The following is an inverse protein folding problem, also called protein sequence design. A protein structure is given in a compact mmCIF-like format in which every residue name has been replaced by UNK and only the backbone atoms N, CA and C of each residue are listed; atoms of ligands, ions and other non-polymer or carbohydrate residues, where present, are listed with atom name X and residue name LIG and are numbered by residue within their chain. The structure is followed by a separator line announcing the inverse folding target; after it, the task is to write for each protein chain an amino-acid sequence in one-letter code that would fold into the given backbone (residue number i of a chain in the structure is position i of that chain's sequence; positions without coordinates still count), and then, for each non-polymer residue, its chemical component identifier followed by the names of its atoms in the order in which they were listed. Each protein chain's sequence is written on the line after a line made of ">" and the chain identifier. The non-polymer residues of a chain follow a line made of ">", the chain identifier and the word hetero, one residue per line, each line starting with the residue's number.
data_IF_759631921354
#
_entry.id   IF_759631921354
#
_cell.length_a   1.000
_cell.length_b   1.000
_cell.length_c   1.000
_cell.angle_alpha   90.00
_cell.angle_beta   90.00
_cell.angle_gamma   90.00
#
_symmetry.space_group_name_H-M   'P 1'
#
loop_
_entity.id
_entity.type
_entity.pdbx_description
1 polymer ?
#
# COMPACT_ATOMS: atom_id res chain seq x y z
N UNK A 1 -17.91 -49.17 -5.53
CA UNK A 1 -17.15 -48.42 -5.68
C UNK A 1 -17.72 -46.64 -4.91
N UNK A 2 -17.30 -46.50 -3.92
CA UNK A 2 -17.93 -44.96 -3.17
C UNK A 2 -16.94 -44.40 -3.56
N UNK A 3 -17.59 -43.26 -4.12
CA UNK A 3 -17.58 -41.76 -4.94
C UNK A 3 -17.03 -41.29 -3.30
N UNK A 4 -15.90 -40.89 -3.17
CA UNK A 4 -15.26 -39.73 -1.86
C UNK A 4 -15.52 -38.59 -2.29
N UNK A 5 -16.78 -38.07 -1.82
CA UNK A 5 -16.71 -36.35 -1.86
C UNK A 5 -15.94 -35.66 -0.73
N UNK A 6 -15.19 -34.91 -1.46
CA UNK A 6 -14.42 -33.76 -0.96
C UNK A 6 -15.29 -32.62 -0.83
N UNK A 7 -14.84 -32.55 0.73
CA UNK A 7 -15.53 -31.80 1.21
C UNK A 7 -14.61 -30.77 0.90
N UNK A 8 -15.40 -28.99 0.39
CA UNK A 8 -14.47 -27.79 0.12
C UNK A 8 -14.51 -27.58 1.54
N UNK A 9 -13.65 -26.98 2.24
CA UNK A 9 -13.22 -26.26 3.13
C UNK A 9 -13.65 -24.78 2.81
N UNK A 10 -14.97 -24.53 3.82
CA UNK A 10 -14.92 -22.85 3.41
C UNK A 10 -13.55 -22.18 4.05
N UNK A 11 -13.20 -21.51 3.00
CA UNK A 11 -12.25 -20.70 3.73
C UNK A 11 -12.99 -19.66 4.36
N UNK A 12 -12.71 -19.13 5.23
CA UNK A 12 -13.12 -17.99 6.04
C UNK A 12 -13.07 -16.79 5.33
N UNK A 13 -13.86 -16.64 5.58
CA UNK A 13 -14.24 -15.53 4.68
C UNK A 13 -13.91 -14.04 5.68
N UNK A 14 -12.50 -13.51 4.91
CA UNK A 14 -12.11 -12.36 5.48
C UNK A 14 -12.80 -11.09 6.02
N UNK A 15 -12.16 -10.21 7.58
CA UNK A 15 -13.27 -9.52 7.85
C UNK A 15 -13.61 -8.30 6.63
N UNK A 16 -13.08 -7.93 5.74
CA UNK A 16 -13.02 -7.31 4.70
C UNK A 16 -14.37 -7.53 3.27
N UNK A 17 -14.29 -8.99 3.15
CA UNK A 17 -14.66 -9.92 2.10
C UNK A 17 -16.51 -9.36 3.11
N UNK A 18 -16.98 -9.37 4.45
CA UNK A 18 -17.94 -9.04 4.93
C UNK A 18 -18.34 -7.90 4.95
N UNK A 19 -17.37 -6.52 4.99
CA UNK A 19 -17.69 -5.18 4.62
C UNK A 19 -18.78 -4.71 3.64
N UNK A 20 -17.99 -5.53 2.15
CA UNK A 20 -18.90 -5.76 0.97
C UNK A 20 -19.79 -6.57 0.48
N UNK A 21 -20.70 -6.92 1.61
CA UNK A 21 -21.34 -7.92 1.35
C UNK A 21 -22.60 -7.83 0.40
N UNK A 22 -22.64 -6.49 -0.05
CA UNK A 22 -23.52 -6.20 -1.73
C UNK A 22 -22.68 -6.44 -2.81
N UNK A 23 -22.95 -6.89 -3.74
CA UNK A 23 -22.34 -7.73 -5.34
C UNK A 23 -21.15 -6.69 -5.38
N UNK A 24 -19.98 -7.18 -5.12
CA UNK A 24 -18.94 -6.13 -5.57
C UNK A 24 -18.85 -5.89 -6.83
N UNK A 25 -18.31 -4.66 -7.62
CA UNK A 25 -17.86 -3.99 -9.00
C UNK A 25 -16.99 -5.13 -8.64
N UNK A 26 -16.93 -5.65 -9.85
CA UNK A 26 -15.57 -6.70 -10.28
C UNK A 26 -14.48 -6.06 -10.17
N UNK A 27 -14.11 -5.96 -8.68
CA UNK A 27 -12.54 -5.03 -8.47
C UNK A 27 -11.73 -6.35 -9.10
N UNK A 28 -10.68 -5.77 -9.95
CA UNK A 28 -9.30 -6.95 -9.22
C UNK A 28 -9.21 -7.81 -8.85
N UNK A 29 -9.32 -9.23 -8.58
CA UNK A 29 -8.81 -10.14 -7.26
C UNK A 29 -7.17 -9.83 -6.88
N UNK A 30 -6.77 -10.03 -7.89
CA UNK A 30 -5.15 -10.09 -7.79
C UNK A 30 -4.31 -9.40 -8.95
N UNK A 31 -2.72 -8.37 -8.11
CA UNK A 31 -2.42 -7.75 -8.86
C UNK A 31 -0.64 -7.95 -8.83
N UNK A 32 -0.49 -8.73 -10.40
CA UNK A 32 1.27 -8.59 -10.44
C UNK A 32 2.07 -7.15 -10.82
N UNK A 33 2.58 -6.94 -10.12
CA UNK A 33 3.69 -5.28 -10.46
C UNK A 33 4.44 -6.07 -11.30
N UNK A 34 5.12 -6.02 -12.77
CA UNK A 34 6.10 -5.73 -13.53
C UNK A 34 7.01 -4.86 -13.85
N UNK A 35 8.53 -4.36 -12.84
CA UNK A 35 9.11 -3.60 -13.51
C UNK A 35 10.46 -4.13 -14.35
N UNK A 36 10.25 -3.71 -15.81
CA UNK A 36 11.81 -4.60 -16.89
C UNK A 36 12.58 -3.25 -17.34
N UNK A 37 13.65 -3.03 -16.66
CA UNK A 37 14.56 -2.29 -16.27
C UNK A 37 13.95 -0.63 -16.26
N UNK A 38 12.86 -0.65 -15.42
CA UNK A 38 12.02 0.21 -15.22
C UNK A 38 12.93 1.32 -14.58
N UNK A 39 13.32 2.78 -14.96
CA UNK A 39 13.77 3.58 -13.89
C UNK A 39 13.47 5.10 -14.35
N UNK A 40 13.73 6.00 -13.15
CA UNK A 40 13.31 7.33 -13.25
C UNK A 40 14.02 8.32 -12.94
N UNK A 41 14.12 9.32 -13.87
CA UNK A 41 15.17 10.53 -13.72
C UNK A 41 13.96 11.55 -13.41
N UNK A 42 14.07 12.96 -12.56
CA UNK A 42 13.06 13.69 -12.39
C UNK A 42 13.69 14.61 -13.57
N UNK A 43 13.13 15.72 -13.43
CA UNK A 43 13.13 16.76 -14.61
C UNK A 43 13.98 17.70 -14.24
N UNK A 44 14.55 17.89 -12.69
CA UNK A 44 16.01 18.54 -12.70
C UNK A 44 17.35 17.65 -12.40
N UNK A 45 17.25 16.46 -13.46
CA UNK A 45 18.36 15.44 -13.72
C UNK A 45 18.26 14.57 -12.38
N UNK A 46 17.74 14.38 -11.01
CA UNK A 46 17.91 13.76 -10.44
C UNK A 46 17.93 12.71 -10.28
N UNK A 47 18.70 11.43 -10.31
CA UNK A 47 17.94 9.72 -10.00
C UNK A 47 17.24 9.58 -8.77
N UNK A 48 15.38 9.37 -9.82
CA UNK A 48 14.55 8.46 -8.18
C UNK A 48 15.22 7.09 -8.29
N UNK A 49 15.18 5.62 -9.44
CA UNK A 49 15.45 4.55 -9.06
C UNK A 49 16.36 4.64 -10.43
N UNK A 50 17.51 3.71 -10.42
CA UNK A 50 18.07 3.54 -11.90
C UNK A 50 17.51 2.29 -12.28
N UNK A 51 17.77 1.80 -13.32
CA UNK A 51 17.14 0.68 -13.98
C UNK A 51 16.96 -0.61 -13.56
N UNK A 52 15.64 -1.03 -13.13
CA UNK A 52 15.25 -1.89 -11.99
C UNK A 52 14.24 -3.04 -12.66
N UNK A 53 15.22 -4.59 -12.67
CA UNK A 53 13.89 -5.47 -13.00
C UNK A 53 13.45 -5.98 -12.02
N UNK A 54 11.58 -6.07 -11.72
CA UNK A 54 10.92 -6.64 -10.34
C UNK A 54 9.87 -6.95 -10.35
N UNK A 55 9.55 -8.50 -10.20
CA UNK A 55 8.05 -8.75 -10.36
C UNK A 55 7.92 -8.83 -9.31
N UNK A 56 6.60 -8.07 -8.38
CA UNK A 56 5.78 -8.64 -7.66
C UNK A 56 4.87 -9.27 -7.58
N UNK A 57 4.58 -10.96 -7.55
CA UNK A 57 3.54 -11.31 -7.51
C UNK A 57 2.31 -11.41 -6.13
N UNK A 58 0.69 -11.81 -6.62
CA UNK A 58 0.15 -12.10 -5.73
C UNK A 58 0.28 -12.94 -4.27
N UNK A 59 1.14 -13.64 -4.61
CA UNK A 59 1.72 -14.67 -3.37
C UNK A 59 2.64 -14.31 -2.40
N UNK A 60 3.53 -12.56 -2.66
CA UNK A 60 4.09 -11.83 -1.73
C UNK A 60 2.82 -11.06 -1.24
N UNK A 61 2.58 -11.45 -0.68
CA UNK A 61 1.14 -10.49 0.36
C UNK A 61 1.49 -9.22 1.35
N UNK A 62 2.51 -9.31 1.45
CA UNK A 62 3.29 -7.95 2.53
C UNK A 62 4.96 -8.02 2.22
N UNK A 63 5.11 -6.97 0.96
CA UNK A 63 6.27 -6.49 0.52
C UNK A 63 6.60 -5.61 1.39
N UNK A 64 7.61 -5.36 2.06
CA UNK A 64 8.35 -4.54 2.57
C UNK A 64 9.53 -3.77 1.66
N UNK A 65 9.72 -2.45 1.51
CA UNK A 65 10.86 -1.48 0.89
C UNK A 65 11.54 -0.95 2.20
N UNK A 66 12.72 -1.00 2.57
CA UNK A 66 13.65 -0.34 3.38
C UNK A 66 14.95 0.00 2.79
N UNK A 67 15.36 0.53 3.25
CA UNK A 67 16.55 1.99 2.51
C UNK A 67 16.61 3.21 3.66
N UNK A 68 18.23 3.44 3.35
CA UNK A 68 18.06 5.12 3.99
C UNK A 68 17.49 6.06 2.98
N UNK A 69 17.26 7.38 3.84
CA UNK A 69 16.63 8.73 3.57
C UNK A 69 17.42 8.94 1.88
N UNK A 70 16.28 9.04 0.70
CA UNK A 70 16.50 9.27 -0.59
C UNK A 70 17.34 7.97 -1.22
N UNK A 71 17.41 7.19 -0.82
CA UNK A 71 17.76 5.71 -1.56
C UNK A 71 16.60 5.34 -3.20
N UNK A 72 15.36 6.18 -2.78
CA UNK A 72 14.77 5.47 -4.03
C UNK A 72 13.58 4.65 -3.82
N UNK A 73 13.26 4.61 -2.86
CA UNK A 73 12.11 3.89 -1.96
C UNK A 73 11.00 4.15 -2.59
N UNK A 74 10.25 5.95 -2.43
CA UNK A 74 9.50 6.53 -2.88
C UNK A 74 9.36 6.31 -4.09
N UNK A 75 10.20 6.55 -5.30
CA UNK A 75 10.24 6.56 -6.30
C UNK A 75 9.95 5.17 -7.25
N UNK A 76 10.58 3.86 -6.31
CA UNK A 76 9.76 2.71 -6.32
C UNK A 76 8.42 2.56 -6.36
N UNK A 77 8.36 3.03 -5.24
CA UNK A 77 6.41 2.90 -4.61
C UNK A 77 5.43 3.20 -5.53
N UNK A 78 6.11 4.94 -6.57
CA UNK A 78 5.34 5.68 -7.25
C UNK A 78 5.30 4.88 -8.40
N UNK A 79 6.18 4.37 -8.94
CA UNK A 79 6.21 3.13 -10.10
C UNK A 79 5.24 2.38 -9.97
N UNK A 80 5.07 1.78 -8.70
CA UNK A 80 4.31 0.37 -8.82
C UNK A 80 2.69 1.00 -8.52
N UNK A 81 2.60 1.92 -8.23
CA UNK A 81 1.18 3.08 -7.64
C UNK A 81 0.80 3.35 -9.37
N UNK A 82 1.75 3.53 -9.66
CA UNK A 82 1.12 4.55 -11.50
C UNK A 82 1.65 6.14 -10.80
N UNK A 83 1.39 6.29 -9.75
CA UNK A 83 1.90 7.65 -10.00
C UNK A 83 2.64 8.47 -10.38
N UNK A 84 4.11 7.73 -10.81
CA UNK A 84 5.01 8.48 -11.62
C UNK A 84 4.96 7.17 -12.98
N UNK A 85 5.46 7.73 -14.05
CA UNK A 85 5.49 6.96 -15.03
C UNK A 85 7.27 6.47 -15.44
N UNK A 86 7.40 6.01 -15.87
CA UNK A 86 9.11 5.52 -16.25
C UNK A 86 9.99 6.04 -16.88
N UNK A 87 11.02 6.66 -16.77
CA UNK A 87 11.59 7.92 -17.63
C UNK A 87 12.49 6.76 -18.84
N UNK A 88 12.75 5.26 -18.31
CA UNK A 88 13.64 4.46 -19.11
C UNK A 88 12.85 3.02 -18.48
N UNK A 89 12.90 1.76 -19.29
CA UNK A 89 12.16 0.60 -19.19
C UNK A 89 10.73 0.64 -19.55
N UNK A 90 9.93 -0.25 -18.77
CA UNK A 90 8.72 -0.11 -18.37
C UNK A 90 8.10 -0.48 -17.59
N UNK A 91 7.10 0.14 -17.06
CA UNK A 91 5.92 -0.75 -15.70
C UNK A 91 4.83 -1.22 -16.30
N UNK A 92 4.43 -2.57 -16.01
CA UNK A 92 3.53 -3.41 -16.34
C UNK A 92 2.84 -3.47 -15.28
N UNK A 93 0.87 -3.82 -15.05
CA UNK A 93 0.42 -3.95 -13.57
C UNK A 93 -0.70 -5.09 -14.67
N UNK A 94 -0.68 -6.14 -14.33
CA UNK A 94 -1.36 -7.62 -14.81
C UNK A 94 -2.39 -7.49 -13.62
N UNK A 95 -3.65 -7.30 -14.02
CA UNK A 95 -4.60 -7.64 -13.56
C UNK A 95 -6.13 -8.34 -13.89
N UNK A 96 -6.49 -9.28 -13.05
CA UNK A 96 -7.36 -10.60 -14.02
C UNK A 96 -7.08 -11.02 -15.30
N UNK A 97 -5.77 -11.22 -15.70
CA UNK A 97 -5.69 -11.78 -17.06
C UNK A 97 -5.15 -10.26 -18.06
N UNK A 98 -5.47 -9.31 -17.67
CA UNK A 98 -5.20 -7.52 -18.39
C UNK A 98 -4.06 -7.05 -17.88
N UNK A 99 -3.08 -6.96 -19.24
CA UNK A 99 -2.02 -6.10 -18.74
C UNK A 99 -2.65 -4.42 -18.96
N UNK A 100 -2.09 -3.69 -17.78
CA UNK A 100 -1.97 -2.08 -17.81
C UNK A 100 -0.10 -1.34 -17.48
N UNK A 101 -0.51 -0.69 -18.47
CA UNK A 101 0.51 0.69 -18.73
C UNK A 101 0.34 2.00 -17.69
N UNK A 102 1.23 1.87 -16.60
CA UNK A 102 0.91 3.60 -16.24
C UNK A 102 0.98 4.57 -16.73
N UNK A 103 1.89 4.27 -18.00
CA UNK A 103 2.47 5.42 -19.14
C UNK A 103 1.32 6.02 -20.15
N UNK A 104 -0.07 5.28 -20.07
CA UNK A 104 -1.04 5.25 -20.96
C UNK A 104 -2.31 5.71 -19.87
N UNK A 105 -3.17 6.78 -20.15
CA UNK A 105 -3.97 7.66 -19.47
C UNK A 105 -5.25 6.85 -19.33
N UNK A 106 -5.22 6.08 -20.35
CA UNK A 106 -6.51 5.23 -20.12
C UNK A 106 -6.63 4.23 -19.06
N UNK A 107 -5.33 3.60 -19.11
CA UNK A 107 -4.66 2.35 -18.56
C UNK A 107 -4.79 2.70 -16.54
N UNK A 108 -4.31 4.21 -16.73
CA UNK A 108 -3.70 4.82 -15.14
C UNK A 108 -4.76 4.64 -14.38
N UNK A 109 -5.75 5.14 -15.21
CA UNK A 109 -7.48 5.91 -14.51
C UNK A 109 -7.75 4.33 -14.21
N UNK A 110 -7.70 2.84 -14.96
CA UNK A 110 -7.65 1.73 -14.06
C UNK A 110 -6.96 1.16 -12.71
N UNK A 111 -5.88 1.50 -12.91
CA UNK A 111 -4.96 1.26 -11.89
C UNK A 111 -5.54 1.91 -11.22
N UNK A 112 -5.59 3.58 -11.30
CA UNK A 112 -6.07 4.31 -9.79
C UNK A 112 -7.57 3.88 -9.03
N UNK A 113 -7.94 3.06 -9.94
CA UNK A 113 -9.13 1.78 -9.72
C UNK A 113 -9.15 1.02 -8.45
N UNK A 114 -7.92 0.63 -8.48
CA UNK A 114 -7.47 -0.91 -8.11
C UNK A 114 -6.50 -1.17 -7.49
N UNK A 115 -5.50 0.06 -7.28
CA UNK A 115 -4.27 0.15 -5.93
C UNK A 115 -5.20 1.22 -5.15
N UNK A 116 -4.80 1.20 -3.88
CA UNK A 116 -5.11 2.22 -3.10
C UNK A 116 -3.84 2.65 -2.45
N UNK A 117 -3.84 4.14 -2.65
CA UNK A 117 -2.40 4.62 -2.00
C UNK A 117 -2.34 5.47 -0.60
N UNK A 118 -1.32 5.46 0.31
CA UNK A 118 -1.42 5.37 1.33
C UNK A 118 0.37 6.46 1.54
N UNK A 119 -0.32 7.73 2.03
CA UNK A 119 0.99 8.40 2.12
C UNK A 119 1.49 9.08 3.18
N UNK A 120 1.95 8.59 4.06
CA UNK A 120 1.89 9.28 5.40
C UNK A 120 0.74 9.38 6.13
N UNK A 121 0.84 9.82 6.84
CA UNK A 121 -0.65 11.39 7.22
C UNK A 121 -1.30 11.72 6.51
N UNK A 122 -0.83 11.75 4.48
CA UNK A 122 -1.27 12.81 3.84
C UNK A 122 -2.48 12.18 3.54
N UNK A 123 -3.35 12.84 3.79
CA UNK A 123 -5.26 12.85 3.24
C UNK A 123 -5.42 13.32 1.99
N UNK A 124 -6.10 13.50 1.22
CA UNK A 124 -6.19 13.87 0.20
C UNK A 124 -7.08 15.88 0.35
N UNK A 125 -6.52 16.68 -0.24
CA UNK A 125 -6.44 18.11 0.26
C UNK A 125 -8.09 18.10 0.26
N UNK A 126 -8.72 17.61 -0.29
CA UNK A 126 -10.76 17.51 -0.38
C UNK A 126 -11.04 17.16 0.73
N UNK A 127 -10.19 16.18 1.49
CA UNK A 127 -11.11 16.29 3.03
C UNK A 127 -10.86 16.99 4.23
N UNK A 128 -9.87 18.14 4.01
CA UNK A 128 -9.84 19.54 4.72
C UNK A 128 -10.59 20.39 4.51
N UNK A 129 -11.37 20.11 3.38
CA UNK A 129 -12.61 20.99 2.88
C UNK A 129 -13.79 20.40 3.21
N UNK A 130 -13.94 19.71 3.55
CA UNK A 130 -15.00 18.49 3.90
C UNK A 130 -15.43 18.94 5.27
N UNK A 131 -16.95 18.97 5.50
CA UNK A 131 -17.01 19.46 6.81
C UNK A 131 -17.30 18.21 8.15
N UNK A 132 -16.55 17.12 7.81
CA UNK A 132 -16.73 15.84 8.25
C UNK A 132 -15.81 15.07 8.01
N UNK A 133 -15.19 14.65 8.40
CA UNK A 133 -13.93 12.69 7.67
C UNK A 133 -15.17 11.52 7.36
N UNK A 134 -16.41 11.82 7.45
CA UNK A 134 -17.52 11.13 6.68
C UNK A 134 -17.56 11.21 5.54
N UNK A 135 -17.88 12.81 5.36
CA UNK A 135 -18.41 13.28 4.14
C UNK A 135 -16.97 13.14 3.15
N UNK A 136 -15.94 13.34 3.82
CA UNK A 136 -14.70 13.36 3.16
C UNK A 136 -14.13 12.17 2.29
N UNK A 137 -14.83 10.29 3.17
CA UNK A 137 -14.85 9.32 2.85
C UNK A 137 -15.74 9.15 1.62
N UNK A 138 -16.97 9.78 1.73
CA UNK A 138 -18.04 9.36 0.71
C UNK A 138 -17.79 10.13 -0.42
N UNK A 139 -17.00 10.74 -1.05
CA UNK A 139 -16.74 11.39 -1.72
C UNK A 139 -15.73 10.47 -2.95
N UNK A 140 -14.43 9.66 -2.19
CA UNK A 140 -13.77 8.39 -3.31
C UNK A 140 -15.09 7.51 -3.81
N UNK A 141 -16.00 7.26 -3.03
CA UNK A 141 -17.05 5.98 -3.09
C UNK A 141 -17.75 6.76 -3.81
N UNK A 142 -17.83 8.06 -3.98
CA UNK A 142 -19.19 8.73 -4.98
C UNK A 142 -18.11 8.45 -6.62
N UNK A 143 -17.20 8.77 -6.34
CA UNK A 143 -15.92 8.68 -7.42
C UNK A 143 -15.53 7.44 -8.33
N UNK A 144 -15.93 6.19 -7.52
CA UNK A 144 -16.35 4.80 -7.84
C UNK A 144 -17.24 4.37 -8.15
N UNK A 145 -18.47 5.07 -8.04
CA UNK A 145 -19.70 4.95 -8.34
C UNK A 145 -20.53 4.37 -7.52
N UNK A 146 -20.12 3.93 -6.20
CA UNK A 146 -20.94 3.52 -5.56
C UNK A 146 -22.13 3.62 -4.86
N UNK A 147 -22.99 2.75 -5.28
CA UNK A 147 -24.33 3.29 -4.97
C UNK A 147 -24.93 3.96 -3.51
N UNK A 148 -25.50 5.05 -3.55
CA UNK A 148 -25.92 5.33 -2.19
C UNK A 148 -26.46 4.81 -0.93
N UNK A 149 -26.95 3.70 -1.41
CA UNK A 149 -27.88 2.88 -0.47
C UNK A 149 -26.30 2.16 -0.13
N UNK A 150 -25.36 2.03 -0.25
CA UNK A 150 -24.25 0.92 -0.11
C UNK A 150 -23.33 1.78 0.74
N UNK A 151 -23.24 2.98 0.49
CA UNK A 151 -21.94 3.98 1.06
C UNK A 151 -22.06 4.24 2.37
N UNK A 152 -23.05 4.32 3.02
CA UNK A 152 -23.15 4.59 4.29
C UNK A 152 -23.22 3.54 5.29
N UNK A 153 -23.22 2.45 4.87
CA UNK A 153 -22.72 0.93 5.21
C UNK A 153 -21.41 1.36 5.01
N UNK A 154 -20.89 1.39 4.17
CA UNK A 154 -19.26 1.24 3.90
C UNK A 154 -18.28 2.04 4.82
N UNK A 155 -19.08 3.19 5.33
CA UNK A 155 -18.57 4.02 5.88
C UNK A 155 -18.64 3.91 7.70
N UNK A 156 -19.66 3.46 7.80
CA UNK A 156 -20.02 2.91 8.75
C UNK A 156 -18.88 1.47 9.46
N UNK A 157 -18.83 0.83 8.49
CA UNK A 157 -17.97 -0.53 9.07
C UNK A 157 -16.36 -0.07 8.60
N UNK A 158 -15.76 0.69 8.11
CA UNK A 158 -14.47 1.21 7.82
C UNK A 158 -14.42 2.16 8.93
N UNK A 159 -15.16 2.96 9.51
CA UNK A 159 -15.50 3.93 11.11
C UNK A 159 -15.29 3.18 12.35
N UNK A 160 -16.02 1.76 11.98
CA UNK A 160 -16.07 0.82 13.34
C UNK A 160 -14.33 0.03 13.28
N UNK A 161 -14.18 -0.05 12.41
CA UNK A 161 -12.93 -0.98 12.07
C UNK A 161 -11.67 -0.27 12.29
N UNK A 162 -11.55 0.88 12.05
CA UNK A 162 -10.04 2.03 12.11
C UNK A 162 -10.41 2.54 13.29
N UNK A 163 -11.68 2.63 14.15
CA UNK A 163 -11.66 3.45 15.71
C UNK A 163 -11.81 4.81 15.13
N UNK A 164 -12.50 5.14 14.00
CA UNK A 164 -12.81 6.57 13.68
C UNK A 164 -14.22 7.08 13.91
N UNK A 165 -15.38 5.75 14.83
CA UNK A 165 -17.00 6.25 14.60
C UNK A 165 -16.97 7.36 15.67
N UNK A 166 -16.21 7.63 16.80
CA UNK A 166 -16.30 8.41 17.82
C UNK A 166 -16.08 10.03 17.07
N UNK A 167 -15.49 10.03 16.21
CA UNK A 167 -14.78 11.41 15.05
C UNK A 167 -15.36 11.41 14.09
N UNK A 168 -16.64 10.56 13.77
CA UNK A 168 -17.05 10.91 12.48
C UNK A 168 -17.58 12.39 11.77
N UNK A 169 -17.84 12.90 12.69
CA UNK A 169 -18.45 14.36 12.77
C UNK A 169 -17.47 15.08 12.63
N UNK A 170 -16.09 15.10 12.94
CA UNK A 170 -15.10 15.77 12.82
C UNK A 170 -14.29 16.23 11.63
N UNK A 171 -13.42 17.55 11.38
CA UNK A 171 -13.16 17.69 10.37
C UNK A 171 -11.78 16.89 10.47
N UNK A 172 -11.24 17.26 9.36
CA UNK A 172 -9.95 16.16 9.09
C UNK A 172 -8.87 17.03 9.69
N UNK A 173 -9.05 18.06 10.32
CA UNK A 173 -7.98 18.94 10.64
C UNK A 173 -7.77 19.14 12.66
N UNK A 174 -9.27 18.65 12.63
CA UNK A 174 -9.52 18.03 14.06
C UNK A 174 -8.33 16.85 14.92
N UNK A 175 -8.12 16.07 14.08
CA UNK A 175 -7.95 14.67 14.00
C UNK A 175 -6.57 14.94 14.81
N UNK A 176 -6.42 13.84 15.77
CA UNK A 176 -4.79 13.55 15.90
C UNK A 176 -3.86 12.76 15.34
N UNK A 177 -2.39 12.48 14.73
CA UNK A 177 -1.76 12.18 14.27
C UNK A 177 -2.24 10.65 13.95
N UNK A 178 -2.19 9.94 14.71
CA UNK A 178 -2.53 8.16 14.65
C UNK A 178 -4.38 8.70 13.41
N UNK A 179 -5.19 9.14 14.28
CA UNK A 179 -6.18 8.69 13.23
C UNK A 179 -6.40 9.58 11.96
N UNK A 180 -5.38 10.07 11.73
CA UNK A 180 -5.16 10.87 10.34
C UNK A 180 -4.07 9.51 9.57
N UNK A 181 -3.77 8.90 10.44
CA UNK A 181 -3.07 8.00 9.78
C UNK A 181 -4.55 6.57 9.26
N UNK A 182 -5.10 6.63 10.02
CA UNK A 182 -5.94 5.46 10.11
C UNK A 182 -7.26 6.32 9.45
N UNK A 183 -7.01 7.13 9.20
CA UNK A 183 -8.37 7.93 8.29
C UNK A 183 -8.04 7.80 6.40
N UNK A 184 -6.84 8.03 6.50
CA UNK A 184 -5.49 7.53 5.41
C UNK A 184 -5.79 6.07 4.39
N UNK A 185 -5.86 5.16 5.70
CA UNK A 185 -6.04 3.65 5.33
C UNK A 185 -6.85 3.62 4.81
N UNK A 186 -8.02 4.41 5.86
CA UNK A 186 -9.43 3.98 5.36
C UNK A 186 -9.95 4.04 4.05
N UNK A 187 -9.61 5.67 3.53
CA UNK A 187 -9.88 6.07 2.52
C UNK A 187 -8.93 5.22 1.25
N UNK A 188 -8.11 5.00 1.86
CA UNK A 188 -7.34 3.93 0.40
C UNK A 188 -8.23 2.53 0.23
N UNK A 189 -8.83 2.52 1.13
CA UNK A 189 -9.34 0.79 1.19
C UNK A 189 -10.93 0.91 0.73
N UNK A 190 -10.89 2.44 1.05
CA UNK A 190 -13.14 2.74 1.21
C UNK A 190 -13.30 2.02 -0.58
N UNK A 191 -12.94 1.80 -1.91
CA UNK A 191 -13.39 1.46 -2.91
C UNK A 191 -12.73 -0.17 -3.28
N UNK A 192 -12.50 -0.80 -2.18
CA UNK A 192 -11.82 -2.47 -2.00
C UNK A 192 -11.05 -2.73 -2.93
N UNK A 193 -9.57 -1.56 -2.94
CA UNK A 193 -8.28 -2.22 -4.09
C UNK A 193 -8.02 -3.64 -4.13
N UNK A 194 -7.33 -3.99 -4.98
CA UNK A 194 -6.56 -5.00 -5.23
C UNK A 194 -5.49 -5.21 -4.55
N UNK A 195 -4.80 -4.16 -4.58
CA UNK A 195 -3.43 -3.45 -3.37
C UNK A 195 -3.16 -2.28 -2.97
N UNK A 196 -2.56 -2.07 -2.41
CA UNK A 196 -2.35 -1.18 -1.49
C UNK A 196 -1.13 -0.82 -1.48
N UNK A 197 -0.35 0.01 -1.84
CA UNK A 197 0.92 0.88 -1.53
C UNK A 197 0.99 2.12 -0.33
N UNK A 198 2.25 1.55 0.30
CA UNK A 198 1.99 2.67 1.14
C UNK A 198 3.01 2.85 1.45
N UNK A 199 3.84 4.90 1.98
CA UNK A 199 4.68 4.98 1.77
C UNK A 199 5.06 5.41 3.36
N UNK A 200 5.87 4.82 3.65
CA UNK A 200 6.11 5.54 5.99
C UNK A 200 5.06 5.49 6.39
N UNK A 201 3.95 4.59 6.52
CA UNK A 201 2.55 4.37 6.85
C UNK A 201 2.13 4.51 8.54
N UNK A 202 3.95 4.34 9.34
CA UNK A 202 3.58 4.86 10.40
C UNK A 202 4.46 5.92 10.90
N UNK A 203 5.19 6.91 10.41
CA UNK A 203 6.26 7.34 10.45
C UNK A 203 5.90 8.57 11.04
N UNK A 204 6.24 9.12 12.56
CA UNK A 204 5.94 10.20 12.93
C UNK A 204 4.81 9.97 14.36
N UNK A 205 4.69 8.56 14.54
CA UNK A 205 3.98 8.02 15.87
C UNK A 205 5.14 7.66 16.64
N UNK A 206 4.48 7.37 17.89
CA UNK A 206 4.70 6.60 18.80
C UNK A 206 4.75 5.16 18.39
N UNK A 207 5.65 4.41 19.42
CA UNK A 207 5.51 2.84 19.61
C UNK A 207 4.20 2.48 19.64
N UNK A 208 3.09 2.94 20.36
CA UNK A 208 1.80 2.49 20.42
C UNK A 208 1.10 2.46 19.21
N UNK A 209 1.01 3.74 18.66
CA UNK A 209 0.15 4.12 17.49
C UNK A 209 0.64 3.86 16.42
N UNK A 210 2.27 3.59 16.22
CA UNK A 210 2.37 3.06 15.26
C UNK A 210 1.77 1.15 15.16
N UNK A 211 1.89 0.49 16.00
CA UNK A 211 1.39 -0.83 16.33
C UNK A 211 0.12 -1.04 15.93
N UNK A 212 -0.54 0.04 16.35
CA UNK A 212 -1.97 0.28 15.93
C UNK A 212 -2.51 0.32 14.51
N UNK A 213 -1.91 1.38 13.77
CA UNK A 213 -1.55 1.65 12.76
C UNK A 213 -1.42 0.35 11.36
N UNK A 214 -0.43 0.02 11.76
CA UNK A 214 0.46 -1.11 11.19
C UNK A 214 -0.25 -2.09 11.48
N UNK A 215 -1.14 -2.69 12.38
CA UNK A 215 -2.02 -3.67 12.40
C UNK A 215 -3.65 -3.39 11.70
N UNK A 216 -3.90 -2.32 11.73
CA UNK A 216 -5.11 -1.50 10.76
C UNK A 216 -4.76 -1.97 8.88
N UNK A 217 -3.18 -1.65 8.98
CA UNK A 217 -3.10 -1.64 7.23
C UNK A 217 -2.94 -3.34 6.97
N UNK A 218 -2.06 -3.99 8.09
CA UNK A 218 -1.98 -5.36 7.52
C UNK A 218 -3.33 -6.60 7.88
N UNK A 219 -3.82 -5.75 8.51
CA UNK A 219 -5.55 -6.66 8.49
C UNK A 219 -6.05 -6.81 7.25
N UNK A 220 -5.63 -6.29 6.17
CA UNK A 220 -6.18 -6.60 4.99
C UNK A 220 -5.61 -7.69 4.23
N UNK A 221 -6.73 -8.48 3.58
CA UNK A 221 -6.33 -9.61 3.36
C UNK A 221 -5.60 -9.82 1.70
N UNK A 222 -5.95 -8.84 1.32
CA UNK A 222 -4.68 -7.99 0.24
C UNK A 222 -3.17 -7.87 0.28
N UNK A 223 -3.11 -7.56 -1.45
CA UNK A 223 -1.30 -7.50 -1.39
C UNK A 223 -1.33 -6.03 -0.68
N UNK A 224 -0.10 -5.89 -0.05
CA UNK A 224 0.18 -4.31 0.56
C UNK A 224 1.83 -4.52 0.19
N UNK A 225 2.29 -3.19 -0.51
CA UNK A 225 3.76 -2.88 -1.00
C UNK A 225 3.71 -1.48 0.14
N UNK A 226 4.82 -1.70 0.82
CA UNK A 226 5.31 -0.31 1.96
C UNK A 226 6.38 -0.62 2.06
N UNK A 227 6.77 1.36 1.84
CA UNK A 227 7.80 1.28 2.75
C UNK A 227 7.84 1.95 4.00
N UNK A 228 9.33 1.66 4.58
CA UNK A 228 9.28 2.27 5.88
C UNK A 228 10.83 1.69 6.45
N UNK A 229 11.37 2.56 7.39
CA UNK A 229 12.65 2.81 8.02
C UNK A 229 12.75 1.58 9.25
N UNK A 230 11.79 1.44 9.66
CA UNK A 230 11.37 0.38 11.04
C UNK A 230 11.93 -0.79 10.46
N UNK A 231 13.13 -1.42 11.34
CA UNK A 231 13.47 -2.91 10.70
C UNK A 231 12.41 -3.61 12.09
N UNK A 232 12.00 -3.43 12.94
CA UNK A 232 11.46 -4.11 13.89
C UNK A 232 10.14 -4.15 13.22
N UNK A 233 9.50 -3.34 12.75
CA UNK A 233 8.11 -3.91 12.14
C UNK A 233 8.27 -4.57 11.45
N UNK A 234 8.82 -4.91 10.23
CA UNK A 234 8.76 -6.21 9.58
C UNK A 234 9.56 -7.21 9.72
N UNK A 235 10.08 -6.88 10.92
CA UNK A 235 10.76 -8.60 11.81
C UNK A 235 9.08 -9.28 12.80
N UNK A 236 8.43 -8.83 12.79
CA UNK A 236 7.23 -8.98 13.69
C UNK A 236 6.26 -9.89 12.95
N UNK A 237 6.70 -11.31 13.89
CA UNK A 237 5.63 -12.17 13.04
C UNK A 237 4.12 -12.27 13.07
N UNK A 238 3.92 -11.08 13.67
CA UNK A 238 2.10 -10.82 13.62
C UNK A 238 1.71 -10.48 12.82
N UNK A 239 2.80 -9.67 11.98
CA UNK A 239 2.62 -9.08 10.55
C UNK A 239 2.48 -9.87 9.25
N UNK A 240 3.42 -11.12 9.56
CA UNK A 240 3.49 -12.16 8.51
C UNK A 240 4.10 -11.56 7.33
N UNK A 241 4.87 -10.40 7.40
CA UNK A 241 6.40 -9.69 6.41
C UNK A 241 6.58 -11.13 5.55
N UNK A 242 6.23 -11.54 4.03
CA UNK A 242 7.23 -12.45 3.66
C UNK A 242 8.02 -12.16 2.62
N UNK A 243 8.42 -11.15 2.14
CA UNK A 243 9.67 -10.49 1.40
C UNK A 243 10.02 -8.86 1.55
N UNK A 244 11.32 -8.89 1.56
CA UNK A 244 11.38 -7.69 1.92
C UNK A 244 12.40 -6.77 0.81
N UNK A 245 12.51 -6.16 0.26
CA UNK A 245 13.35 -5.26 -0.68
C UNK A 245 13.90 -4.03 -0.28
N UNK A 246 15.51 -4.46 -0.09
CA UNK A 246 16.56 -3.08 0.23
C UNK A 246 16.65 -2.72 -0.89
N UNK A 247 16.32 -0.77 -0.99
CA UNK A 247 17.19 -0.45 -1.93
C UNK A 247 18.14 1.16 -1.09
N UNK A 248 19.45 0.84 -2.01
CA UNK A 248 20.47 1.67 -1.78
C UNK A 248 20.86 2.35 -3.35
N UNK A 249 21.79 3.45 -3.21
CA UNK A 249 21.81 4.11 -4.55
C UNK A 249 20.80 3.83 -5.74
N UNK A 250 19.63 4.11 -5.59
CA UNK A 250 18.53 3.79 -6.40
C UNK A 250 18.42 2.94 -6.87
N UNK A 251 18.86 1.58 -6.07
CA UNK A 251 18.67 0.04 -6.41
C UNK A 251 17.88 -0.29 -5.79
N UNK A 252 17.46 -1.51 -6.13
CA UNK A 252 17.11 -2.65 -5.20
C UNK A 252 18.45 -3.61 -5.25
N UNK A 253 18.99 -3.79 -3.95
CA UNK A 253 20.47 -4.22 -4.02
C UNK A 253 19.89 -5.79 -2.81
N UNK A 254 19.15 -5.99 -2.61
CA UNK A 254 18.32 -7.15 -2.13
C UNK A 254 17.01 -7.66 -1.89
N UNK A 255 16.80 -9.01 -2.30
CA UNK A 255 15.56 -9.34 -2.61
C UNK A 255 15.30 -10.28 -1.96
N UNK A 256 14.57 -10.74 -0.90
CA UNK A 256 14.25 -12.19 0.01
C UNK A 256 13.78 -11.83 1.54
N UNK A 257 13.83 -12.33 2.16
CA UNK A 257 12.91 -12.75 3.50
C UNK A 257 13.42 -11.61 4.37
N UNK A 258 12.18 -11.14 5.88
CA UNK A 258 12.67 -10.04 6.47
C UNK A 258 14.09 -9.94 7.34
N UNK A 259 14.36 -11.18 8.00
CA UNK A 259 15.28 -11.53 8.72
C UNK A 259 16.70 -11.02 7.99
N UNK A 260 16.89 -12.05 7.02
CA UNK A 260 17.82 -12.13 5.96
C UNK A 260 18.25 -10.32 5.38
N UNK A 261 17.28 -9.71 5.00
CA UNK A 261 17.11 -8.23 5.03
C UNK A 261 17.44 -7.24 5.65
N UNK A 262 16.82 -7.53 6.55
CA UNK A 262 17.61 -6.76 8.52
C UNK A 262 18.88 -6.67 8.34
N UNK A 263 19.58 -8.13 8.30
CA UNK A 263 20.93 -8.53 8.37
C UNK A 263 21.35 -7.57 7.45
N UNK A 264 21.42 -8.04 5.96
CA UNK A 264 21.67 -7.21 4.80
C UNK A 264 21.85 -5.77 5.19
N UNK A 265 20.82 -5.14 5.67
CA UNK A 265 20.76 -3.81 5.71
C UNK A 265 21.74 -2.87 6.29
N UNK A 266 21.66 -3.77 8.13
CA UNK A 266 22.44 -3.57 9.34
C UNK A 266 24.11 -3.22 8.43
N UNK A 267 24.62 -4.43 7.97
CA UNK A 267 25.96 -4.51 7.60
C UNK A 267 26.35 -3.50 6.36
N UNK A 268 25.04 -3.03 5.46
CA UNK A 268 25.24 -1.77 4.51
C UNK A 268 25.44 -0.54 4.94
N UNK A 269 24.72 -0.13 6.21
CA UNK A 269 24.86 0.98 6.96
C UNK A 269 26.41 1.02 7.93
N UNK A 270 26.86 0.16 8.38
CA UNK A 270 27.98 -0.38 8.96
C UNK A 270 28.61 -0.13 7.97
N UNK A 271 29.16 -0.85 6.85
CA UNK A 271 30.09 -0.68 5.71
C UNK A 271 30.35 1.39 5.44
N UNK A 272 28.75 1.84 4.63
CA UNK A 272 28.92 3.13 4.77
C UNK A 272 29.41 3.73 5.72
N UNK A 273 28.84 3.99 7.05
CA UNK A 273 29.32 4.86 8.00
C UNK A 273 31.25 4.39 8.39
N UNK A 274 31.45 3.24 8.39
CA UNK A 274 33.06 3.32 7.93
C UNK A 274 33.65 4.05 6.84
N UNK A 275 33.11 3.62 5.76
CA UNK A 275 33.77 4.68 4.85
C UNK A 275 33.79 6.00 4.39
N UNK A 276 32.62 6.71 5.17
CA UNK A 276 32.39 7.93 5.95
C UNK A 276 33.56 8.34 6.47
N UNK A 277 34.10 7.79 7.43
CA UNK A 277 35.14 7.91 8.43
C UNK A 277 36.43 8.04 7.92
N UNK A 278 36.45 7.35 6.29
CA UNK A 278 38.35 7.33 5.57
C UNK A 278 38.10 8.35 4.86
#
# INVERSE_FOLDING_TARGET
>A
MRRVRRARTMGSMGFFDSLFSAKRPEGARDVTFTLDQAGHTYEDGNIGLKPTSLTITPESKRVAVIGLNGSGKTTLLQLLDGALAATSGSVRIDADGVAYDPSVKRDLKRIESMIGRVRREEIPNSYYKADSIREAIDEPLKKHKVPESERQAIIGNLFAHFDLAAVARESASALDSEKRHLLAIASALSFSPAAIVADEPTKGLDEVASAHVAKALFSYDKQVVFATHDTELITRAEYAIDRTLVVDDHQVVFDGGPHEAVAFYTDLIRAKYEASKA
#
